data_IF_557067798830
#
_entry.id   IF_557067798830
#
_cell.length_a   1.000
_cell.length_b   1.000
_cell.length_c   1.000
_cell.angle_alpha   90.00
_cell.angle_beta   90.00
_cell.angle_gamma   90.00
#
_symmetry.space_group_name_H-M   'P 1'
#
loop_
_entity.id
_entity.type
_entity.pdbx_description
1 polymer ?
#
# COMPACT_ATOMS: atom_id res chain seq x y z
N UNK A 1 30.91 2.25 -18.36
CA UNK A 1 31.10 2.87 -18.07
C UNK A 1 31.79 3.08 -19.68
N UNK A 2 31.68 4.42 -19.81
CA UNK A 2 32.17 4.50 -21.74
C UNK A 2 33.78 5.06 -21.67
N UNK A 3 34.43 5.45 -20.62
CA UNK A 3 35.57 5.50 -20.36
C UNK A 3 36.70 4.64 -20.52
N UNK A 4 38.02 4.54 -20.37
CA UNK A 4 38.95 3.32 -20.10
C UNK A 4 39.58 3.87 -18.49
N UNK A 5 39.65 2.80 -17.80
CA UNK A 5 39.50 2.84 -16.32
C UNK A 5 40.81 2.16 -16.18
N UNK A 6 41.92 2.47 -16.33
CA UNK A 6 43.35 1.41 -16.22
C UNK A 6 43.94 2.33 -14.96
N UNK A 7 44.49 1.07 -14.12
CA UNK A 7 45.45 1.50 -12.93
C UNK A 7 46.98 2.71 -12.72
N UNK A 8 47.15 2.50 -13.83
CA UNK A 8 48.19 3.02 -14.12
C UNK A 8 47.88 4.47 -14.10
N UNK A 9 46.36 4.41 -15.10
CA UNK A 9 46.09 5.98 -15.29
C UNK A 9 46.02 6.45 -14.00
N UNK A 10 45.59 6.11 -12.59
CA UNK A 10 45.63 6.91 -11.10
C UNK A 10 46.78 7.32 -10.81
N UNK A 11 47.88 6.84 -11.27
CA UNK A 11 48.89 7.18 -10.38
C UNK A 11 49.68 8.67 -11.49
N UNK A 12 49.52 8.79 -12.32
CA UNK A 12 49.38 9.75 -13.61
C UNK A 12 48.85 10.86 -13.11
N UNK A 13 47.27 10.61 -12.98
CA UNK A 13 46.47 11.73 -11.92
C UNK A 13 47.29 12.31 -10.75
N UNK A 14 47.01 11.54 -9.92
CA UNK A 14 47.89 11.44 -8.54
C UNK A 14 49.07 12.88 -8.79
N UNK A 15 49.47 12.19 -9.50
CA UNK A 15 51.76 13.48 -9.38
C UNK A 15 50.69 14.99 -10.52
N UNK A 16 50.01 14.93 -11.23
CA UNK A 16 49.48 15.89 -12.29
C UNK A 16 48.33 16.72 -11.22
N UNK A 17 47.96 16.73 -10.41
CA UNK A 17 46.90 16.71 -9.87
C UNK A 17 48.24 17.58 -8.51
N UNK A 18 49.25 17.52 -8.14
CA UNK A 18 50.04 18.21 -7.10
C UNK A 18 50.22 19.36 -8.06
N UNK A 19 50.49 19.45 -9.16
CA UNK A 19 51.53 20.76 -9.88
C UNK A 19 49.91 21.54 -10.59
N UNK A 20 48.73 21.18 -10.47
CA UNK A 20 48.18 22.25 -11.24
C UNK A 20 46.15 21.23 -10.79
N UNK A 21 45.53 22.25 -10.83
CA UNK A 21 44.69 21.82 -10.89
C UNK A 21 43.76 21.56 -12.71
N UNK A 22 43.11 20.27 -12.77
CA UNK A 22 42.68 20.07 -13.70
C UNK A 22 40.73 20.18 -13.61
N UNK A 23 40.29 20.23 -12.73
CA UNK A 23 38.69 20.32 -12.45
C UNK A 23 38.34 18.84 -13.50
N UNK A 24 38.04 18.08 -12.97
CA UNK A 24 38.00 17.09 -13.08
C UNK A 24 37.23 16.60 -11.94
N UNK A 25 37.16 16.95 -11.08
CA UNK A 25 36.24 17.11 -9.75
C UNK A 25 34.57 17.84 -10.39
N UNK A 26 34.61 18.84 -10.94
CA UNK A 26 33.39 19.19 -11.94
C UNK A 26 32.51 18.68 -12.80
N UNK A 27 33.50 17.91 -13.48
CA UNK A 27 32.94 16.37 -14.46
C UNK A 27 32.50 15.45 -13.99
N UNK A 28 33.35 15.06 -12.69
CA UNK A 28 33.00 13.94 -11.62
C UNK A 28 31.26 14.53 -11.60
N UNK A 29 31.04 15.64 -10.53
CA UNK A 29 30.31 15.99 -10.14
C UNK A 29 28.93 16.30 -11.06
N UNK A 30 28.83 16.83 -11.76
CA UNK A 30 28.01 16.85 -13.06
C UNK A 30 27.23 15.31 -13.62
N UNK A 31 28.23 13.96 -13.48
CA UNK A 31 28.17 12.85 -13.87
C UNK A 31 27.24 12.54 -12.55
N UNK A 32 27.78 12.06 -11.31
CA UNK A 32 27.28 11.99 -10.10
C UNK A 32 25.87 12.74 -9.77
N UNK A 33 25.86 13.60 -10.39
CA UNK A 33 24.09 14.65 -10.01
C UNK A 33 23.82 14.00 -10.62
N UNK A 34 24.09 13.63 -11.80
CA UNK A 34 22.86 12.78 -12.92
C UNK A 34 22.21 11.68 -12.52
N UNK A 35 23.32 10.68 -12.06
CA UNK A 35 23.13 9.80 -11.41
C UNK A 35 21.85 9.73 -10.07
N UNK A 36 22.48 11.03 -9.23
CA UNK A 36 21.50 10.87 -7.93
C UNK A 36 20.15 11.98 -8.26
N UNK A 37 20.05 12.52 -9.28
CA UNK A 37 18.91 13.02 -9.71
C UNK A 37 18.03 11.67 -10.53
N UNK A 38 18.61 10.98 -11.48
CA UNK A 38 17.59 9.46 -11.62
C UNK A 38 17.44 8.58 -10.73
N UNK A 39 18.41 8.28 -9.62
CA UNK A 39 17.71 7.89 -8.24
C UNK A 39 16.50 8.41 -7.73
N UNK A 40 16.73 9.88 -7.36
CA UNK A 40 15.81 10.25 -6.87
C UNK A 40 14.09 10.22 -7.42
N UNK A 41 14.07 10.24 -8.50
CA UNK A 41 12.83 10.23 -9.66
C UNK A 41 12.28 9.01 -9.59
N UNK A 42 13.51 8.35 -9.21
CA UNK A 42 13.18 6.82 -9.24
C UNK A 42 12.83 5.91 -7.87
N UNK A 43 13.06 6.87 -6.61
CA UNK A 43 12.53 6.48 -5.80
C UNK A 43 11.42 7.15 -5.90
N UNK A 44 11.25 8.65 -6.16
CA UNK A 44 9.43 9.30 -6.01
C UNK A 44 8.71 8.31 -7.08
N UNK A 45 8.69 7.83 -8.34
CA UNK A 45 8.05 7.15 -8.81
C UNK A 45 7.58 5.94 -7.86
N UNK A 46 8.46 5.36 -6.83
CA UNK A 46 8.55 4.33 -6.26
C UNK A 46 7.44 4.50 -5.06
N UNK A 47 7.77 5.67 -4.70
CA UNK A 47 6.69 6.06 -3.39
C UNK A 47 4.83 6.33 -4.08
N UNK A 48 4.72 7.27 -5.61
CA UNK A 48 3.85 7.63 -5.69
C UNK A 48 3.05 5.57 -5.79
N UNK A 49 3.91 4.77 -6.67
CA UNK A 49 3.12 3.33 -7.03
C UNK A 49 2.85 2.69 -5.77
N UNK A 50 3.65 3.27 -4.60
CA UNK A 50 3.02 2.62 -3.35
C UNK A 50 2.28 3.11 -2.45
N UNK A 51 1.68 4.38 -2.77
CA UNK A 51 1.00 4.97 -2.03
C UNK A 51 -0.66 5.08 -3.13
N UNK A 52 -0.35 5.16 -3.99
CA UNK A 52 -1.71 4.37 -5.18
C UNK A 52 -2.19 3.03 -4.72
N UNK A 53 -1.62 1.71 -4.74
CA UNK A 53 -1.73 0.64 -4.47
C UNK A 53 -2.02 0.70 -2.69
N UNK A 54 -1.59 1.73 -2.14
CA UNK A 54 -2.05 1.35 -0.28
C UNK A 54 -3.65 2.28 -0.72
N UNK A 55 -4.10 3.23 -1.23
CA UNK A 55 -4.72 3.80 -1.21
C UNK A 55 -6.25 2.98 -1.91
N UNK A 56 -5.62 2.32 -3.44
CA UNK A 56 -6.98 1.39 -3.73
C UNK A 56 -7.00 0.21 -2.94
N UNK A 57 -6.12 -0.56 -2.26
CA UNK A 57 -7.09 -1.45 -1.11
C UNK A 57 -7.42 -1.15 0.29
N UNK A 58 -7.09 0.49 0.67
CA UNK A 58 -8.47 1.00 1.69
C UNK A 58 -9.05 1.52 0.96
N UNK A 59 -9.58 1.51 -0.14
CA UNK A 59 -10.54 1.96 -0.96
C UNK A 59 -11.66 1.22 -0.94
N UNK A 60 -10.85 0.01 -1.59
CA UNK A 60 -11.66 -1.52 -1.53
C UNK A 60 -12.10 -2.07 -0.44
N UNK A 61 -11.27 -2.21 0.41
CA UNK A 61 -11.72 -2.60 2.32
C UNK A 61 -12.82 -1.56 2.39
N UNK A 62 -12.64 -0.52 2.44
CA UNK A 62 -13.80 0.27 3.04
C UNK A 62 -15.59 0.15 2.50
N UNK A 63 -15.00 -0.23 0.98
CA UNK A 63 -16.24 0.05 0.69
C UNK A 63 -17.00 -2.13 0.81
N UNK A 64 -16.38 -2.70 1.03
CA UNK A 64 -16.29 -3.66 1.66
C UNK A 64 -17.35 -3.81 3.19
N UNK A 65 -16.26 -3.25 4.11
CA UNK A 65 -16.93 -2.65 5.07
C UNK A 65 -18.14 -1.99 5.03
N UNK A 66 -18.48 -1.28 4.16
CA UNK A 66 -19.67 0.29 3.90
C UNK A 66 -20.44 -0.94 3.52
N UNK A 67 -20.39 -2.21 2.91
CA UNK A 67 -21.88 -3.19 2.23
C UNK A 67 -22.13 -4.14 3.57
N UNK A 68 -20.96 -4.31 4.55
CA UNK A 68 -21.50 -5.28 5.90
C UNK A 68 -22.43 -3.98 6.59
N UNK A 69 -21.94 -2.79 6.86
CA UNK A 69 -22.91 -2.36 7.36
C UNK A 69 -24.36 -1.98 6.88
N UNK A 70 -24.31 -1.50 5.46
CA UNK A 70 -25.58 -1.32 5.06
C UNK A 70 -26.37 -1.98 5.35
N UNK A 71 -25.88 -3.68 4.86
CA UNK A 71 -27.03 -4.66 5.04
C UNK A 71 -27.63 -4.45 6.56
N UNK A 72 -26.30 -4.53 7.61
CA UNK A 72 -27.07 -4.68 9.30
C UNK A 72 -27.80 -3.79 9.53
N UNK A 73 -27.82 -2.03 8.90
CA UNK A 73 -28.55 -1.36 9.02
C UNK A 73 -30.09 -1.38 8.85
N UNK A 74 -30.62 -2.00 6.87
CA UNK A 74 -31.12 -2.68 6.51
C UNK A 74 -32.15 -4.01 7.61
N UNK A 75 -31.07 -4.98 7.94
CA UNK A 75 -31.70 -5.70 9.19
C UNK A 75 -32.59 -5.12 10.27
N UNK A 76 -31.62 -4.31 10.71
CA UNK A 76 -32.37 -3.59 12.05
C UNK A 76 -33.56 -2.58 11.51
N UNK A 77 -33.42 -1.99 10.26
CA UNK A 77 -34.33 -0.94 10.30
C UNK A 77 -35.72 -2.14 9.96
N UNK A 78 -35.76 -2.91 9.40
CA UNK A 78 -36.72 -3.97 9.33
C UNK A 78 -36.94 -4.91 10.47
N UNK A 79 -36.04 -5.39 11.47
CA UNK A 79 -36.33 -6.30 12.49
C UNK A 79 -36.89 -5.11 13.17
N UNK A 80 -37.03 -3.48 13.60
CA UNK A 80 -38.16 -2.69 14.35
C UNK A 80 -39.27 -2.59 13.78
N UNK A 81 -39.56 -2.69 11.98
CA UNK A 81 -41.08 -2.74 12.19
C UNK A 81 -41.57 -4.11 12.23
N UNK A 82 -40.81 -5.14 12.07
CA UNK A 82 -41.50 -6.79 12.43
C UNK A 82 -41.88 -6.92 13.75
N UNK A 83 -41.43 -6.00 14.74
CA UNK A 83 -41.51 -5.39 16.04
C UNK A 83 -42.82 -5.00 16.44
N UNK A 84 -43.01 -3.80 15.72
CA UNK A 84 -44.03 -3.01 15.83
C UNK A 84 -45.44 -3.46 15.00
N UNK A 85 -44.90 -4.28 13.87
CA UNK A 85 -46.57 -5.04 13.66
C UNK A 85 -46.61 -6.24 14.25
N UNK A 86 -45.64 -6.84 14.71
CA UNK A 86 -46.47 -7.53 15.87
C UNK A 86 -46.88 -7.55 17.41
N UNK A 87 -46.73 -6.23 17.69
CA UNK A 87 -47.63 -5.22 19.12
C UNK A 87 -48.61 -4.95 18.33
N UNK A 88 -48.77 -4.41 16.69
CA UNK A 88 -50.41 -4.29 16.46
C UNK A 88 -51.03 -5.67 15.95
N UNK A 89 -50.66 -6.44 16.43
CA UNK A 89 -51.29 -7.89 16.01
C UNK A 89 -51.25 -8.37 14.54
N UNK A 90 -50.45 -7.69 13.75
CA UNK A 90 -50.22 -8.28 12.42
C UNK A 90 -49.40 -9.44 12.33
N UNK A 91 -49.74 -10.88 12.51
CA UNK A 91 -49.11 -11.71 12.65
C UNK A 91 -48.36 -12.43 11.59
N UNK A 92 -49.49 -12.38 10.37
CA UNK A 92 -48.97 -12.76 9.47
C UNK A 92 -47.71 -11.77 8.70
N UNK A 93 -47.99 -10.55 8.79
CA UNK A 93 -47.23 -9.47 7.96
C UNK A 93 -45.62 -9.22 8.64
N UNK A 94 -46.05 -9.41 9.71
CA UNK A 94 -44.60 -9.52 10.78
C UNK A 94 -43.71 -11.03 10.60
N UNK A 95 -44.59 -12.31 10.26
CA UNK A 95 -43.90 -13.58 9.95
C UNK A 95 -43.14 -13.29 8.45
N UNK A 96 -43.64 -12.47 7.77
CA UNK A 96 -43.10 -12.34 6.58
C UNK A 96 -42.03 -11.44 6.16
N UNK A 97 -42.15 -10.43 7.09
CA UNK A 97 -40.99 -9.73 7.80
C UNK A 97 -39.75 -10.37 7.83
N UNK A 98 -39.83 -11.16 8.96
CA UNK A 98 -38.81 -12.22 9.60
C UNK A 98 -38.32 -12.99 8.67
N UNK A 99 -39.23 -13.76 7.71
CA UNK A 99 -38.14 -14.29 6.75
C UNK A 99 -37.28 -13.36 5.86
N UNK A 100 -37.47 -12.19 5.06
CA UNK A 100 -36.66 -11.54 4.46
C UNK A 100 -35.53 -11.03 5.50
N UNK A 101 -35.76 -11.07 6.87
CA UNK A 101 -34.47 -10.82 7.55
C UNK A 101 -33.56 -11.90 7.58
N UNK A 102 -34.31 -13.22 7.68
CA UNK A 102 -33.37 -14.39 7.93
C UNK A 102 -33.02 -14.40 6.33
N UNK A 103 -33.08 -13.75 5.29
CA UNK A 103 -32.51 -13.89 3.57
C UNK A 103 -31.05 -13.04 4.07
N UNK A 104 -31.86 -11.42 4.47
CA UNK A 104 -30.65 -10.19 5.05
C UNK A 104 -29.71 -11.11 5.03
N UNK A 105 -30.20 -11.65 6.77
CA UNK A 105 -28.71 -12.34 7.72
C UNK A 105 -27.78 -13.05 7.06
N UNK A 106 -28.21 -13.96 5.96
CA UNK A 106 -27.82 -14.91 5.15
C UNK A 106 -26.82 -14.27 4.13
N UNK A 107 -27.25 -13.22 3.33
CA UNK A 107 -26.08 -12.25 2.62
C UNK A 107 -25.35 -11.23 3.55
N UNK A 108 -25.55 -10.89 4.39
CA UNK A 108 -24.42 -9.88 5.50
C UNK A 108 -23.61 -11.29 5.82
N UNK A 109 -23.83 -12.52 6.27
CA UNK A 109 -22.46 -13.45 6.89
C UNK A 109 -22.08 -13.92 5.34
N UNK A 110 -22.39 -13.67 4.02
CA UNK A 110 -21.83 -13.57 3.09
C UNK A 110 -20.42 -12.81 2.61
N UNK A 111 -21.10 -11.25 2.95
CA UNK A 111 -20.24 -9.98 2.76
C UNK A 111 -19.51 -10.21 3.97
N UNK A 112 -19.84 -10.59 5.00
CA UNK A 112 -18.76 -10.75 5.87
C UNK A 112 -17.65 -11.68 5.40
N UNK A 113 -17.85 -12.68 5.17
CA UNK A 113 -16.84 -13.42 4.56
C UNK A 113 -16.10 -13.11 3.60
N UNK A 114 -16.61 -12.44 2.54
CA UNK A 114 -15.61 -11.49 1.74
C UNK A 114 -14.76 -10.64 1.92
N UNK A 115 -15.75 -10.12 3.01
CA UNK A 115 -14.96 -8.33 4.25
C UNK A 115 -13.64 -9.74 4.31
N UNK A 116 -13.66 -10.68 5.34
CA UNK A 116 -12.78 -11.39 5.98
C UNK A 116 -11.42 -11.92 5.08
N UNK A 117 -12.20 -12.15 4.28
CA UNK A 117 -11.11 -12.93 2.88
C UNK A 117 -10.72 -12.35 2.11
N UNK A 118 -11.66 -11.04 1.92
CA UNK A 118 -10.56 -9.43 1.38
C UNK A 118 -9.11 -8.93 1.74
N UNK A 119 -9.22 -9.59 3.07
CA UNK A 119 -8.04 -9.09 3.98
C UNK A 119 -6.93 -10.10 3.51
N UNK A 120 -6.64 -10.68 3.06
CA UNK A 120 -5.58 -11.79 3.25
C UNK A 120 -4.22 -11.16 3.96
N UNK A 121 -3.16 -11.74 4.11
CA UNK A 121 -2.10 -11.13 4.63
C UNK A 121 -1.32 -10.81 3.77
N UNK A 122 -1.28 -11.49 2.65
CA UNK A 122 -0.21 -10.52 1.38
C UNK A 122 -0.67 -9.07 1.34
N UNK A 123 -2.34 -8.55 0.90
CA UNK A 123 -2.55 -7.90 0.50
C UNK A 123 -2.09 -6.24 2.05
N UNK A 124 -2.87 -6.90 2.95
CA UNK A 124 -2.06 -6.66 4.55
C UNK A 124 -0.79 -6.21 4.53
N UNK A 125 0.30 -7.08 4.01
CA UNK A 125 1.68 -6.56 3.85
C UNK A 125 1.98 -5.70 3.12
N UNK A 126 1.40 -5.25 1.54
CA UNK A 126 1.68 -4.04 0.66
C UNK A 126 1.27 -2.91 1.59
N UNK A 127 -0.13 -2.78 2.38
CA UNK A 127 -0.30 -1.79 2.91
C UNK A 127 1.38 -1.17 4.17
N UNK A 128 2.29 -2.41 4.55
CA UNK A 128 2.84 -1.99 5.19
C UNK A 128 4.77 -1.97 4.98
N UNK A 129 4.45 -1.54 3.82
CA UNK A 129 6.09 -1.48 2.84
C UNK A 129 5.93 0.03 2.96
N UNK A 130 7.09 0.68 2.92
CA UNK A 130 8.08 1.63 2.76
C UNK A 130 8.87 1.72 1.67
N UNK A 131 9.41 2.55 0.93
CA UNK A 131 10.40 2.61 0.00
C UNK A 131 11.95 2.92 0.57
N UNK A 132 12.84 2.77 0.26
CA UNK A 132 14.57 2.94 1.07
C UNK A 132 14.33 4.28 -0.04
N UNK A 133 15.11 5.26 0.73
CA UNK A 133 15.42 6.68 -0.05
C UNK A 133 16.83 6.72 -0.30
N UNK A 134 17.73 5.39 -0.28
CA UNK A 134 18.87 5.04 -1.10
C UNK A 134 18.74 4.55 -2.36
N UNK A 135 18.08 3.67 -2.31
CA UNK A 135 18.09 1.98 -3.15
C UNK A 135 16.30 2.05 -3.92
N UNK A 136 15.89 2.80 -3.87
CA UNK A 136 14.56 2.48 -4.01
C UNK A 136 13.80 1.61 -3.68
N UNK A 137 13.96 0.46 -3.00
CA UNK A 137 13.30 -0.86 -2.44
C UNK A 137 12.15 -0.87 -1.88
N UNK A 138 11.37 -1.73 -2.08
CA UNK A 138 10.13 -1.55 -0.98
C UNK A 138 10.66 -2.15 0.43
N UNK A 139 10.42 -2.05 1.47
CA UNK A 139 11.51 -2.25 2.89
C UNK A 139 9.76 -2.26 3.81
N UNK A 140 9.70 -3.91 4.59
CA UNK A 140 8.38 -4.02 5.48
C UNK A 140 8.61 -2.64 6.76
N UNK A 141 7.40 -1.86 6.76
CA UNK A 141 7.98 -1.08 8.10
C UNK A 141 8.79 -1.61 9.59
N UNK A 142 8.19 -3.02 9.44
CA UNK A 142 8.11 -3.62 11.05
C UNK A 142 9.32 -4.88 10.67
N UNK A 143 10.18 -4.47 9.18
CA UNK A 143 11.89 -5.39 9.55
C UNK A 143 12.45 -5.52 10.44
N UNK A 144 12.75 -6.54 11.16
CA UNK A 144 13.84 -6.27 12.29
C UNK A 144 15.21 -5.63 11.60
N UNK A 145 15.98 -5.07 12.66
CA UNK A 145 17.28 -4.86 12.40
C UNK A 145 18.20 -5.68 11.44
N UNK A 146 18.12 -6.98 11.41
CA UNK A 146 18.79 -7.93 10.83
C UNK A 146 18.72 -7.88 9.63
N UNK A 147 17.17 -7.76 8.82
CA UNK A 147 16.56 -8.10 7.59
C UNK A 147 17.25 -6.47 7.14
N UNK A 148 17.04 -5.46 7.94
CA UNK A 148 17.40 -4.11 7.27
C UNK A 148 18.63 -3.84 7.37
N UNK A 149 19.41 -4.71 8.33
CA UNK A 149 21.20 -4.52 7.11
C UNK A 149 21.67 -5.52 6.29
N UNK A 150 20.75 -6.51 6.09
CA UNK A 150 20.92 -7.39 5.11
C UNK A 150 20.58 -6.93 3.65
N UNK A 151 19.96 -5.77 3.67
CA UNK A 151 19.36 -4.42 2.80
C UNK A 151 20.29 -3.33 2.71
#
# INVERSE_FOLDING_TARGET
CPKIHDLALRADFEQASRTRDYFYDIDAMEHLQAFISDCDKRTELAKQRLLETQEELSAEVAVKANHVHELAEEIGKKLARAEQLGEEGFVEESLKLMGEIEDLRKKKAEAEDVYRNSMPASSYQQQKLRVCEVCSAYLGIHDNDRRLADH
#
